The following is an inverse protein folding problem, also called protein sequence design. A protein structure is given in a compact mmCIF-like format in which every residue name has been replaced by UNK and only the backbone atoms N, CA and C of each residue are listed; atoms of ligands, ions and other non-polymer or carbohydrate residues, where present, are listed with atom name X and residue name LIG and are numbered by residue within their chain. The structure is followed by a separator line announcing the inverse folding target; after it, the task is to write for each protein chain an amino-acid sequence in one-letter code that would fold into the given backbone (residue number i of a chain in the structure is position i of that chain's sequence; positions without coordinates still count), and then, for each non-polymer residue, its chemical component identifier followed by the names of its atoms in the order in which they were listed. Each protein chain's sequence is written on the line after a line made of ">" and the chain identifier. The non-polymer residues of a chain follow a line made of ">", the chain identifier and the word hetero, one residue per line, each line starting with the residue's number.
data_IF_441552895658
#
_entry.id   IF_441552895658
#
_cell.length_a   1.000
_cell.length_b   1.000
_cell.length_c   1.000
_cell.angle_alpha   90.00
_cell.angle_beta   90.00
_cell.angle_gamma   90.00
#
_symmetry.space_group_name_H-M   'P 1'
#
loop_
_entity.id
_entity.type
_entity.pdbx_description
1 polymer ?
#
# COMPACT_ATOMS: atom_id res chain seq x y z
N UNK A 1 -2.69 18.20 1.29
CA UNK A 1 -3.81 17.13 0.77
C UNK A 1 -2.94 15.54 0.55
N UNK A 2 -3.69 14.68 1.30
CA UNK A 2 -2.65 13.62 1.51
C UNK A 2 -3.34 12.65 -0.37
N UNK A 3 -2.71 12.27 -1.14
CA UNK A 3 -2.75 11.33 -2.02
C UNK A 3 -4.00 10.33 -2.40
N UNK A 4 -4.72 9.65 -1.27
CA UNK A 4 -5.40 9.04 -0.52
C UNK A 4 -6.79 9.85 -0.59
N UNK A 5 -6.44 10.90 0.02
CA UNK A 5 -8.21 11.58 0.04
C UNK A 5 -8.85 12.28 -1.07
N UNK A 6 -7.82 12.62 -2.40
CA UNK A 6 -7.99 12.80 -3.56
C UNK A 6 -8.17 11.30 -4.42
N UNK A 7 -7.88 10.54 -4.28
CA UNK A 7 -8.71 9.24 -5.06
C UNK A 7 -9.87 8.48 -4.46
N UNK A 8 -10.26 8.94 -3.04
CA UNK A 8 -11.62 8.38 -2.57
C UNK A 8 -12.38 9.70 -3.00
N UNK A 9 -11.90 11.24 -3.18
CA UNK A 9 -12.86 11.99 -3.87
C UNK A 9 -13.08 11.81 -5.32
N UNK A 10 -12.35 11.37 -6.20
CA UNK A 10 -12.46 11.07 -7.51
C UNK A 10 -13.27 9.65 -7.82
N UNK A 11 -13.52 8.82 -7.09
CA UNK A 11 -14.40 7.48 -6.66
C UNK A 11 -15.60 8.45 -6.85
N UNK A 12 -15.64 9.09 -5.44
CA UNK A 12 -17.28 9.63 -5.34
C UNK A 12 -17.71 10.46 -6.19
N UNK A 13 -16.59 11.59 -7.06
CA UNK A 13 -17.39 12.09 -7.59
C UNK A 13 -18.20 10.91 -9.34
N UNK A 14 -16.95 9.85 -9.41
CA UNK A 14 -16.76 9.17 -10.75
C UNK A 14 -18.81 8.74 -10.45
N UNK A 15 -18.75 8.05 -9.17
CA UNK A 15 -20.27 7.80 -8.59
C UNK A 15 -21.23 8.46 -8.62
N UNK A 16 -21.02 9.88 -8.12
CA UNK A 16 -22.34 11.17 -8.44
C UNK A 16 -22.46 11.23 -10.01
N UNK A 17 -21.38 11.01 -10.98
CA UNK A 17 -22.03 11.14 -12.56
C UNK A 17 -22.62 10.08 -12.71
N UNK A 18 -22.08 8.90 -12.84
CA UNK A 18 -22.81 7.45 -12.73
C UNK A 18 -24.54 7.78 -12.20
N UNK A 19 -24.60 8.26 -10.94
CA UNK A 19 -26.33 8.09 -10.50
C UNK A 19 -26.71 9.31 -10.95
N UNK A 20 -26.37 10.06 -11.60
CA UNK A 20 -26.62 11.23 -12.40
C UNK A 20 -27.11 10.95 -14.01
N UNK A 21 -26.26 10.19 -14.77
CA UNK A 21 -26.42 9.78 -15.71
C UNK A 21 -27.41 8.47 -16.17
N UNK A 22 -27.90 7.84 -14.98
CA UNK A 22 -28.53 7.05 -14.93
C UNK A 22 -30.21 7.50 -14.41
N UNK A 23 -30.05 8.40 -13.50
CA UNK A 23 -31.61 9.10 -13.51
C UNK A 23 -31.97 10.32 -14.87
N UNK A 24 -31.12 10.79 -15.32
CA UNK A 24 -31.20 11.14 -17.01
C UNK A 24 -31.79 10.04 -18.30
N UNK A 25 -30.76 8.55 -18.13
CA UNK A 25 -31.33 7.14 -19.10
C UNK A 25 -32.64 7.20 -18.46
N UNK A 26 -33.00 7.10 -17.53
CA UNK A 26 -34.52 6.69 -16.72
C UNK A 26 -35.77 7.51 -17.64
N UNK A 27 -35.01 9.18 -17.22
CA UNK A 27 -35.87 10.16 -17.52
C UNK A 27 -36.33 10.22 -18.87
N UNK A 28 -35.24 9.76 -19.69
CA UNK A 28 -35.07 9.77 -21.35
C UNK A 28 -35.58 8.40 -21.57
N UNK A 29 -36.36 7.27 -21.15
CA UNK A 29 -36.89 6.20 -21.15
C UNK A 29 -38.54 6.50 -21.69
N UNK A 30 -38.74 7.25 -20.42
CA UNK A 30 -39.95 7.85 -20.09
C UNK A 30 -40.70 8.50 -21.86
N UNK A 31 -40.13 9.72 -22.36
CA UNK A 31 -39.87 10.59 -23.16
C UNK A 31 -38.80 11.12 -24.50
N UNK A 32 -38.18 10.10 -24.06
CA UNK A 32 -36.60 10.25 -25.25
C UNK A 32 -37.13 9.75 -26.39
N UNK A 33 -35.95 9.44 -27.37
CA UNK A 33 -35.90 9.32 -28.46
C UNK A 33 -34.86 7.84 -28.43
N UNK A 34 -34.91 6.92 -29.53
CA UNK A 34 -33.98 5.65 -29.50
C UNK A 34 -32.54 5.88 -29.18
N UNK A 35 -32.22 7.04 -30.37
CA UNK A 35 -30.79 7.88 -29.98
C UNK A 35 -30.25 8.18 -28.77
N UNK A 36 -31.38 9.21 -28.61
CA UNK A 36 -31.15 9.92 -26.54
C UNK A 36 -31.00 8.79 -25.72
N UNK A 37 -31.76 8.03 -26.20
CA UNK A 37 -31.32 6.95 -24.74
C UNK A 37 -30.15 5.77 -25.12
N UNK A 38 -29.44 5.55 -26.62
CA UNK A 38 -28.57 4.95 -27.06
C UNK A 38 -27.22 5.85 -26.56
N UNK A 39 -27.46 7.31 -26.37
CA UNK A 39 -26.34 8.41 -25.82
C UNK A 39 -26.32 8.49 -24.35
N UNK A 40 -27.18 8.33 -23.69
CA UNK A 40 -27.36 8.08 -22.46
C UNK A 40 -26.65 6.73 -22.53
N UNK A 41 -27.23 5.62 -22.27
CA UNK A 41 -26.50 4.10 -21.95
C UNK A 41 -25.04 4.33 -22.12
N UNK A 42 -24.15 4.69 -23.18
CA UNK A 42 -22.89 5.02 -23.57
C UNK A 42 -22.51 5.74 -22.59
N UNK A 43 -22.74 6.81 -22.06
CA UNK A 43 -22.19 7.78 -20.54
C UNK A 43 -22.42 7.20 -19.79
N UNK A 44 -23.36 6.53 -19.59
CA UNK A 44 -23.26 5.17 -18.00
C UNK A 44 -21.88 4.42 -18.24
N UNK A 45 -21.83 3.72 -19.19
CA UNK A 45 -20.69 2.67 -19.81
C UNK A 45 -19.15 3.54 -19.48
N UNK A 46 -19.19 4.45 -20.26
CA UNK A 46 -18.31 5.77 -19.85
C UNK A 46 -17.62 5.96 -18.67
N UNK A 47 -18.62 6.04 -17.86
CA UNK A 47 -18.63 6.59 -15.94
C UNK A 47 -18.07 5.33 -15.60
N UNK A 48 -18.94 4.05 -15.57
CA UNK A 48 -18.94 2.51 -15.44
C UNK A 48 -17.05 2.28 -15.62
N UNK A 49 -16.62 2.62 -16.48
CA UNK A 49 -15.34 2.69 -17.32
C UNK A 49 -14.28 3.41 -16.46
N UNK A 50 -14.77 4.12 -16.10
CA UNK A 50 -13.50 5.25 -15.18
C UNK A 50 -13.70 4.97 -13.77
N UNK A 51 -14.93 4.50 -13.40
CA UNK A 51 -14.93 4.25 -11.96
C UNK A 51 -14.15 2.99 -11.96
N UNK A 52 -14.37 2.08 -12.85
CA UNK A 52 -13.34 1.02 -12.45
C UNK A 52 -11.77 1.14 -12.55
N UNK A 53 -11.08 2.11 -13.11
CA UNK A 53 -9.87 2.10 -13.72
C UNK A 53 -9.51 3.10 -12.06
N UNK A 54 -10.25 3.60 -11.38
CA UNK A 54 -10.00 5.00 -10.59
C UNK A 54 -9.84 3.80 -9.30
N UNK A 55 -10.57 2.47 -9.25
CA UNK A 55 -10.57 1.89 -8.03
C UNK A 55 -9.63 0.95 -8.28
N UNK A 56 -8.82 0.88 -9.28
CA UNK A 56 -7.45 0.05 -9.00
C UNK A 56 -6.57 1.00 -8.79
N UNK A 57 -6.37 2.04 -9.05
CA UNK A 57 -5.51 3.00 -8.55
C UNK A 57 -5.80 2.74 -7.25
N UNK A 58 -6.55 2.85 -6.41
CA UNK A 58 -6.30 2.87 -4.74
C UNK A 58 -5.35 2.04 -4.50
N UNK A 59 -4.74 2.01 -3.51
CA UNK A 59 -3.27 1.63 -2.88
C UNK A 59 -3.83 0.31 -2.20
N UNK A 60 -3.50 -0.70 -2.37
CA UNK A 60 -4.03 -1.68 -1.75
C UNK A 60 -2.69 -1.83 -0.26
N UNK A 61 -3.69 -0.98 0.81
CA UNK A 61 -3.20 -0.42 1.96
C UNK A 61 -2.60 -1.92 2.94
N UNK A 62 -3.41 -3.04 2.85
CA UNK A 62 -3.52 -4.30 3.72
C UNK A 62 -2.38 -4.86 3.18
N UNK A 63 -1.96 -5.50 1.53
CA UNK A 63 -0.89 -6.09 1.43
C UNK A 63 0.31 -5.39 1.25
N UNK A 64 0.23 -3.79 1.33
CA UNK A 64 1.27 -3.33 1.63
C UNK A 64 1.60 -3.26 3.43
N UNK A 65 1.32 -3.23 4.15
CA UNK A 65 1.15 -3.16 5.58
C UNK A 65 1.58 -4.48 5.71
N UNK A 66 1.43 -5.81 5.45
CA UNK A 66 1.81 -7.32 5.79
C UNK A 66 3.17 -7.28 4.89
N UNK A 67 3.53 -6.47 3.63
CA UNK A 67 4.74 -6.60 3.19
C UNK A 67 5.76 -5.46 4.17
N UNK A 68 5.51 -4.64 4.85
CA UNK A 68 6.15 -3.81 5.49
C UNK A 68 6.55 -4.21 6.93
N UNK A 69 5.41 -5.31 7.33
CA UNK A 69 5.45 -6.22 8.81
C UNK A 69 6.72 -7.54 8.79
N UNK A 70 6.87 -7.81 7.37
CA UNK A 70 7.85 -9.27 7.36
C UNK A 70 9.03 -8.57 6.65
N UNK A 71 9.46 -7.29 6.71
CA UNK A 71 10.72 -6.27 5.90
C UNK A 71 11.00 -5.96 7.68
N UNK A 72 10.25 -5.67 8.49
CA UNK A 72 10.51 -5.41 10.08
C UNK A 72 10.60 -6.30 10.22
N UNK A 73 10.12 -7.47 10.52
CA UNK A 73 10.61 -9.10 11.07
C UNK A 73 11.88 -9.50 11.08
N UNK A 74 11.88 -9.49 8.99
CA UNK A 74 13.56 -9.91 8.57
C UNK A 74 14.67 -8.55 9.21
N UNK A 75 14.57 -7.20 9.43
CA UNK A 75 15.53 -6.76 9.83
C UNK A 75 15.56 -6.68 11.60
N UNK A 76 14.59 -7.23 12.32
CA UNK A 76 15.21 -7.28 13.45
C UNK A 76 15.75 -8.53 13.94
N UNK A 77 15.72 -9.42 12.79
CA UNK A 77 16.13 -11.35 12.62
C UNK A 77 17.77 -10.66 12.36
N UNK A 78 17.86 -10.06 11.36
CA UNK A 78 19.46 -9.28 11.10
C UNK A 78 19.55 -8.77 12.70
N UNK A 79 19.32 -7.40 12.76
CA UNK A 79 19.84 -7.04 13.92
C UNK A 79 20.37 -7.64 15.11
N UNK A 80 19.49 -8.68 15.59
CA UNK A 80 19.78 -9.70 16.38
C UNK A 80 21.01 -10.90 16.22
N UNK A 81 21.19 -11.18 14.70
CA UNK A 81 22.47 -11.99 14.15
C UNK A 81 23.63 -10.78 14.17
N UNK A 82 23.94 -9.60 14.46
CA UNK A 82 24.12 -8.61 14.25
C UNK A 82 25.49 -8.23 15.82
N UNK A 83 23.85 -8.29 16.31
CA UNK A 83 24.25 -8.12 18.02
C UNK A 83 24.96 -9.47 18.47
N UNK A 84 24.68 -10.66 18.09
CA UNK A 84 25.30 -11.92 18.41
C UNK A 84 26.77 -12.12 18.20
N UNK A 85 26.59 -11.32 17.06
CA UNK A 85 28.04 -11.81 16.30
C UNK A 85 29.00 -10.68 17.49
N UNK A 86 28.89 -9.39 17.07
CA UNK A 86 29.47 -8.35 18.43
C UNK A 86 29.70 -9.37 20.02
N UNK A 87 28.88 -9.45 20.40
CA UNK A 87 29.13 -10.31 21.17
C UNK A 87 30.39 -11.29 21.82
N UNK A 88 30.12 -12.03 20.11
CA UNK A 88 31.04 -13.29 20.09
C UNK A 88 32.52 -12.25 20.13
N UNK A 89 32.30 -11.08 19.80
CA UNK A 89 34.16 -10.56 19.16
C UNK A 89 34.56 -9.98 20.79
N UNK A 90 32.98 -9.43 21.35
CA UNK A 90 34.01 -9.17 23.02
C UNK A 90 33.75 -9.86 24.06
N UNK A 91 33.61 -11.52 23.55
CA UNK A 91 34.11 -12.50 24.43
C UNK A 91 35.17 -12.74 24.14
N UNK A 92 35.54 -13.20 22.88
CA UNK A 92 36.95 -13.80 22.40
C UNK A 92 38.22 -12.80 22.89
N UNK A 93 38.09 -11.23 23.02
CA UNK A 93 39.10 -10.22 23.80
C UNK A 93 39.04 -10.24 24.99
N UNK A 94 38.10 -10.78 26.25
CA UNK A 94 38.61 -11.62 27.19
C UNK A 94 38.89 -12.38 27.33
N UNK A 95 38.98 -12.98 26.84
CA UNK A 95 39.54 -14.31 26.74
C UNK A 95 41.18 -14.63 26.26
N UNK A 96 41.64 -13.57 25.57
CA UNK A 96 43.06 -13.94 25.04
C UNK A 96 43.73 -12.67 26.09
N UNK A 97 43.04 -11.88 26.89
CA UNK A 97 43.41 -10.91 27.83
C UNK A 97 44.17 -11.30 29.11
N UNK A 98 43.87 -13.02 29.12
CA UNK A 98 43.96 -13.25 30.64
C UNK A 98 45.60 -14.06 30.88
N UNK A 99 45.90 -13.93 29.73
CA UNK A 99 47.28 -15.16 29.90
C UNK A 99 48.41 -14.00 29.05
N UNK A 100 48.83 -13.27 30.30
CA UNK A 100 50.48 -12.65 30.83
C UNK A 100 50.68 -12.96 31.73
N UNK A 101 51.59 -14.08 31.76
CA UNK A 101 52.39 -14.84 32.59
C UNK A 101 53.10 -13.48 33.62
N UNK A 102 53.00 -14.41 34.34
CA UNK A 102 53.76 -14.00 35.83
C UNK A 102 55.41 -14.13 35.53
N UNK A 103 56.24 -13.19 35.48
CA UNK A 103 57.63 -13.11 35.11
C UNK A 103 58.10 -13.36 36.38
N UNK A 104 58.64 -14.25 37.42
CA UNK A 104 59.17 -14.34 38.47
C UNK A 104 60.51 -13.97 38.35
N UNK A 105 61.11 -12.73 38.98
CA UNK A 105 62.32 -12.33 38.83
C UNK A 105 63.19 -12.47 40.07
N UNK A 106 64.13 -13.81 39.69
CA UNK A 106 65.20 -14.15 40.86
C UNK A 106 66.15 -13.31 40.98
#
# INVERSE_FOLDING_TARGET
>A
MNTVDNKEEQCQNNLNKIYSDLLHLICSFEKGSGSELTVRLRQVESGLEQLREAILLIPDIQNNEQRQRDKIASLYKQIKLKDELIQSFVHYDIVDGSERVDVKRD
#
